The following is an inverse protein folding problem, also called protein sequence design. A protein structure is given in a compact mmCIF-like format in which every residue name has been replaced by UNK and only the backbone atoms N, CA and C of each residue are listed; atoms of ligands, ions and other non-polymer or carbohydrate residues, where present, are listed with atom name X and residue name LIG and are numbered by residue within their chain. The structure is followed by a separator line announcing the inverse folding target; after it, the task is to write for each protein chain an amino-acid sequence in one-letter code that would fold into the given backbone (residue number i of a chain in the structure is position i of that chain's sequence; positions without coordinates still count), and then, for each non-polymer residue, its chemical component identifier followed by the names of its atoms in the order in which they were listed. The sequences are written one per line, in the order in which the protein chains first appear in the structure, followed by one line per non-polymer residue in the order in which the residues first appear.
data_IF_629602184937
#
_entry.id   IF_629602184937
#
_cell.length_a   1.000
_cell.length_b   1.000
_cell.length_c   1.000
_cell.angle_alpha   90.00
_cell.angle_beta   90.00
_cell.angle_gamma   90.00
#
_symmetry.space_group_name_H-M   'P 1'
#
loop_
_entity.id
_entity.type
_entity.pdbx_description
1 polymer ?
#
# COMPACT_ATOMS: atom_id res chain seq x y z
N UNK A 1 9.19 15.75 -23.83
CA UNK A 1 9.57 15.92 -22.57
C UNK A 1 9.65 15.52 -21.17
N UNK A 2 9.39 16.95 -20.59
CA UNK A 2 9.09 17.00 -19.29
C UNK A 2 8.55 15.91 -18.91
N UNK A 3 8.94 15.08 -17.70
CA UNK A 3 8.64 13.87 -17.30
C UNK A 3 8.15 13.03 -18.31
N UNK A 4 8.43 13.08 -19.74
CA UNK A 4 7.88 12.22 -20.52
C UNK A 4 8.75 11.14 -20.85
N UNK A 5 10.40 11.15 -20.12
CA UNK A 5 11.02 10.01 -20.04
C UNK A 5 11.15 9.60 -18.63
N UNK A 6 9.81 9.26 -17.67
CA UNK A 6 9.65 8.49 -16.67
C UNK A 6 8.19 7.93 -17.38
N UNK A 7 8.11 6.57 -16.16
CA UNK A 7 7.43 5.52 -16.72
C UNK A 7 6.41 5.97 -15.62
N UNK A 8 5.18 5.44 -15.58
CA UNK A 8 4.43 5.36 -14.37
C UNK A 8 4.74 5.41 -13.20
N UNK A 9 4.91 3.86 -12.98
CA UNK A 9 6.26 3.30 -11.62
C UNK A 9 7.35 4.19 -11.11
N UNK A 10 7.63 4.78 -12.30
CA UNK A 10 9.42 5.65 -11.97
C UNK A 10 8.43 6.53 -11.14
N UNK A 11 7.72 7.28 -11.57
CA UNK A 11 6.93 8.81 -11.39
C UNK A 11 7.00 8.39 -9.68
N UNK A 12 5.81 6.53 -9.62
CA UNK A 12 5.35 6.71 -8.14
C UNK A 12 6.68 6.63 -7.10
N UNK A 13 7.58 6.19 -7.48
CA UNK A 13 8.70 6.18 -6.93
C UNK A 13 9.48 7.13 -6.56
N UNK A 14 9.25 7.91 -7.36
CA UNK A 14 9.59 9.66 -7.04
C UNK A 14 8.88 10.18 -5.57
N UNK A 15 7.91 9.77 -5.81
CA UNK A 15 6.64 10.39 -5.17
C UNK A 15 6.87 9.84 -4.01
N UNK A 16 7.18 8.36 -3.64
CA UNK A 16 7.35 7.37 -2.63
C UNK A 16 8.59 7.94 -1.90
N UNK A 17 9.48 8.71 -2.72
CA UNK A 17 11.15 9.30 -1.71
C UNK A 17 10.81 10.23 -1.50
N UNK A 18 10.06 11.12 -2.11
CA UNK A 18 9.61 12.46 -1.22
C UNK A 18 8.87 12.38 -0.22
N UNK A 19 7.86 11.66 -0.06
CA UNK A 19 7.18 11.41 1.44
C UNK A 19 8.45 10.99 2.26
N UNK A 20 9.32 10.10 2.10
CA UNK A 20 10.37 9.77 3.02
C UNK A 20 11.77 10.33 3.53
N UNK A 21 11.97 11.06 2.39
CA UNK A 21 12.55 12.44 2.35
C UNK A 21 12.65 13.11 4.16
N UNK A 22 10.95 13.68 4.27
CA UNK A 22 10.42 14.67 5.33
C UNK A 22 10.61 13.88 6.37
N UNK A 23 10.91 12.48 6.60
CA UNK A 23 11.15 11.97 7.72
C UNK A 23 9.44 12.29 8.68
N UNK A 24 8.85 12.21 8.01
CA UNK A 24 7.30 12.46 9.08
C UNK A 24 6.78 11.64 9.76
N UNK A 25 6.43 11.51 11.27
CA UNK A 25 5.89 10.59 11.66
C UNK A 25 4.41 9.42 11.10
N UNK A 26 3.96 10.17 10.24
CA UNK A 26 2.76 9.86 9.28
C UNK A 26 2.83 9.96 8.01
N UNK A 27 2.94 8.74 7.35
CA UNK A 27 2.69 8.36 5.84
C UNK A 27 1.52 8.23 5.43
N UNK A 28 0.78 8.68 4.40
CA UNK A 28 -0.14 8.53 3.95
C UNK A 28 0.07 7.99 2.12
N UNK A 29 0.10 6.93 1.83
CA UNK A 29 0.28 6.93 0.53
C UNK A 29 -1.26 6.49 0.09
N UNK A 30 -1.96 7.07 -1.66
CA UNK A 30 -3.27 6.05 -2.21
C UNK A 30 -2.39 5.46 -3.26
N UNK A 31 -2.74 4.45 -3.33
CA UNK A 31 -2.60 3.03 -4.69
C UNK A 31 -1.12 3.47 -4.96
N UNK A 32 0.36 3.65 -3.85
CA UNK A 32 1.36 4.35 -4.46
C UNK A 32 2.51 3.33 -5.60
N UNK A 33 1.77 2.00 -5.24
CA UNK A 33 2.79 1.08 -6.19
C UNK A 33 1.78 0.56 -7.69
N UNK A 34 0.29 1.16 -8.19
CA UNK A 34 -0.33 0.83 -9.18
C UNK A 34 -0.09 0.42 -10.00
N UNK A 35 1.19 1.43 -10.68
CA UNK A 35 1.58 1.63 -11.94
C UNK A 35 3.34 1.03 -12.00
N UNK A 36 3.16 0.23 -10.87
CA UNK A 36 4.53 -0.25 -11.07
C UNK A 36 4.12 -1.91 -11.32
N UNK A 37 5.42 -2.96 -11.95
CA UNK A 37 5.42 -3.91 -12.13
C UNK A 37 6.16 -4.94 -10.96
N UNK A 38 5.22 -6.01 -11.36
CA UNK A 38 5.63 -6.63 -9.45
C UNK A 38 7.18 -6.68 -9.02
N UNK A 39 8.33 -6.66 -9.90
CA UNK A 39 9.48 -7.05 -9.68
C UNK A 39 9.62 -5.65 -8.95
N UNK A 40 9.17 -4.04 -9.62
CA UNK A 40 9.47 -2.65 -8.67
C UNK A 40 8.57 -2.34 -7.55
N UNK A 41 7.20 -3.52 -7.63
CA UNK A 41 6.51 -2.90 -6.33
C UNK A 41 7.72 -3.88 -5.41
N UNK A 42 8.34 -5.25 -5.41
CA UNK A 42 8.74 -6.07 -4.42
C UNK A 42 10.05 -4.97 -3.93
N UNK A 43 10.60 -4.71 -4.72
CA UNK A 43 12.10 -3.89 -4.44
C UNK A 43 11.72 -2.25 -3.34
N UNK A 44 10.19 -1.63 -4.17
CA UNK A 44 9.66 -0.70 -3.05
C UNK A 44 9.27 -0.95 -1.49
N UNK A 45 8.54 -2.69 -1.56
CA UNK A 45 7.84 -2.64 -0.53
C UNK A 45 9.17 -3.18 0.54
N UNK A 46 10.63 -3.90 -0.19
CA UNK A 46 11.28 -4.01 1.22
C UNK A 46 11.50 -2.79 1.39
N UNK A 47 11.85 -1.98 0.81
CA UNK A 47 12.34 -0.82 1.48
C UNK A 47 11.72 0.08 2.46
N UNK A 48 10.54 0.17 1.77
CA UNK A 48 9.14 0.40 2.58
C UNK A 48 8.99 -0.16 4.02
N UNK A 49 9.51 -1.34 4.34
CA UNK A 49 9.08 -2.38 5.47
C UNK A 49 10.44 -1.79 6.12
N UNK A 50 11.65 -1.63 5.61
CA UNK A 50 12.52 -1.60 6.36
C UNK A 50 12.75 0.59 7.45
N UNK A 51 11.77 0.73 6.53
CA UNK A 51 11.61 2.32 7.14
C UNK A 51 10.23 2.36 8.19
N UNK A 52 9.25 1.54 7.83
CA UNK A 52 8.30 1.78 8.63
C UNK A 52 8.32 1.91 10.25
N UNK A 53 9.42 1.39 10.68
CA UNK A 53 9.47 0.70 12.40
C UNK A 53 8.92 1.96 12.55
N UNK A 54 8.10 2.16 13.60
CA UNK A 54 7.84 3.37 14.62
C UNK A 54 7.21 4.52 13.77
N UNK A 55 6.59 4.28 12.45
CA UNK A 55 5.72 5.56 12.23
C UNK A 55 4.19 4.94 11.97
N UNK A 56 3.33 5.60 11.88
CA UNK A 56 1.83 5.77 11.10
C UNK A 56 1.79 5.61 10.00
N UNK A 57 1.26 4.44 9.51
CA UNK A 57 1.35 4.38 7.64
C UNK A 57 -0.62 3.86 7.41
N UNK A 58 -1.08 5.09 6.89
CA UNK A 58 -2.61 4.95 6.52
C UNK A 58 -2.55 4.80 4.95
N UNK A 59 -2.78 3.37 3.96
CA UNK A 59 -2.60 3.18 2.87
C UNK A 59 -3.75 2.84 2.64
N UNK A 60 -4.03 3.34 1.06
CA UNK A 60 -5.22 3.10 0.46
C UNK A 60 -4.50 2.24 -0.81
N UNK A 61 -5.25 0.89 -0.74
CA UNK A 61 -4.71 0.40 -2.13
C UNK A 61 -6.08 -0.92 -2.39
N UNK A 62 -6.12 -1.10 -3.60
CA UNK A 62 -6.85 -3.07 -3.93
C UNK A 62 -5.87 -4.16 -3.98
N UNK A 63 -4.57 -3.64 -3.82
CA UNK A 63 -3.49 -4.60 -3.81
C UNK A 63 -3.46 -5.79 -2.80
N UNK A 64 -3.52 -7.05 -2.35
CA UNK A 64 -3.18 -7.74 -1.26
C UNK A 64 -1.84 -7.65 -1.04
N UNK A 65 -0.84 -7.77 -2.25
CA UNK A 65 0.80 -7.33 -1.73
C UNK A 65 0.96 -6.06 -0.58
N UNK A 66 0.28 -5.41 -0.86
CA UNK A 66 1.03 -4.48 0.31
C UNK A 66 0.06 -4.67 1.66
N UNK A 67 -0.11 -6.17 2.06
CA UNK A 67 -0.71 -6.16 3.31
C UNK A 67 0.29 -6.42 4.12
N UNK A 68 1.69 -6.68 3.71
CA UNK A 68 2.74 -6.87 4.70
C UNK A 68 3.21 -5.88 5.44
N UNK A 69 2.97 -4.50 5.20
CA UNK A 69 3.16 -2.98 5.33
C UNK A 69 2.47 -2.62 6.92
N UNK A 70 0.90 -3.21 6.70
CA UNK A 70 0.23 -2.86 7.86
C UNK A 70 -0.07 -3.60 8.93
N UNK A 71 -0.85 -3.35 9.71
CA UNK A 71 -1.27 -4.02 11.18
C UNK A 71 -2.75 -4.50 11.11
N UNK A 72 -3.53 -3.63 10.65
CA UNK A 72 -5.18 -3.63 10.49
C UNK A 72 -5.89 -3.43 9.02
N UNK A 73 -6.78 -3.71 9.08
CA UNK A 73 -7.40 -3.30 7.59
C UNK A 73 -8.97 -3.03 7.80
N UNK A 74 -9.25 -2.23 6.96
CA UNK A 74 -10.16 -1.04 6.77
C UNK A 74 -11.03 -1.69 5.64
N UNK A 75 -12.08 -2.42 5.48
CA UNK A 75 -12.62 -2.73 3.79
C UNK A 75 -13.34 -1.74 3.89
N UNK A 76 -13.57 -1.17 2.58
CA UNK A 76 -14.44 -0.08 2.07
C UNK A 76 -15.12 -1.00 1.04
N UNK A 77 -16.67 -0.36 0.82
CA UNK A 77 -17.77 -0.67 -0.16
C UNK A 77 -18.73 0.22 -0.41
N UNK A 78 -18.50 0.84 -1.57
CA UNK A 78 -19.82 2.18 -1.89
C UNK A 78 -19.23 2.83 -0.72
N UNK A 79 -18.65 3.81 -0.10
CA UNK A 79 -18.25 4.31 1.08
C UNK A 79 -18.92 4.26 2.21
N UNK A 80 -19.08 3.11 1.90
CA UNK A 80 -19.49 2.34 3.65
C UNK A 80 -18.08 1.61 4.04
N UNK A 81 -17.77 1.58 5.35
CA UNK A 81 -17.00 0.29 6.23
C UNK A 81 -17.96 -0.95 6.24
N UNK A 82 -16.76 -1.82 5.52
CA UNK A 82 -17.93 -3.42 5.89
C UNK A 82 -16.94 -4.53 7.02
N UNK A 83 -15.35 -4.13 7.13
CA UNK A 83 -15.33 -4.66 8.07
C UNK A 83 -13.75 -3.97 8.19
N UNK A 84 -13.31 -4.62 9.70
CA UNK A 84 -12.85 -3.67 10.18
C UNK A 84 -11.97 -4.25 11.27
N UNK A 85 -10.48 -4.60 11.57
CA UNK A 85 -9.72 -5.50 12.76
C UNK A 85 -8.80 -5.58 12.07
N UNK A 86 -7.88 -6.72 12.97
CA UNK A 86 -6.46 -7.07 12.63
C UNK A 86 -6.20 -7.35 11.16
N UNK A 87 -5.25 -7.37 10.52
CA UNK A 87 -5.08 -7.74 9.54
C UNK A 87 -5.22 -9.78 8.89
N UNK A 88 -4.43 -10.37 10.14
CA UNK A 88 -5.14 -11.64 9.70
C UNK A 88 -6.37 -12.08 9.60
N UNK A 89 -7.21 -11.16 10.35
CA UNK A 89 -8.80 -11.53 11.12
C UNK A 89 -9.43 -11.29 9.66
N UNK A 90 -9.08 -10.09 8.75
CA UNK A 90 -9.53 -9.40 7.87
C UNK A 90 -9.21 -10.39 6.79
N UNK A 91 -8.29 -10.54 6.79
CA UNK A 91 -7.80 -11.77 5.44
C UNK A 91 -8.42 -12.94 5.28
N UNK A 92 -8.55 -13.58 6.68
CA UNK A 92 -9.40 -14.59 6.77
C UNK A 92 -10.67 -14.70 6.07
N UNK A 93 -11.42 -13.90 6.55
CA UNK A 93 -12.80 -13.25 6.22
C UNK A 93 -12.85 -12.87 4.62
N UNK A 94 -11.88 -12.70 4.18
CA UNK A 94 -12.15 -12.13 2.99
C UNK A 94 -11.33 -13.49 1.84
N UNK A 95 -10.72 -14.45 2.42
CA UNK A 95 -10.62 -15.35 1.73
C UNK A 95 -11.58 -16.44 1.61
N UNK A 96 -12.38 -16.54 2.90
CA UNK A 96 -13.55 -17.45 3.19
C UNK A 96 -14.50 -16.48 2.06
N UNK A 97 -14.48 -15.61 2.22
CA UNK A 97 -15.85 -15.31 1.03
C UNK A 97 -15.05 -15.46 -0.59
N UNK A 98 -14.29 -15.42 -0.96
CA UNK A 98 -13.95 -15.92 -2.29
C UNK A 98 -14.00 -16.98 -2.21
N UNK A 99 -14.06 -17.97 -1.31
CA UNK A 99 -14.11 -19.50 -1.30
C UNK A 99 -15.31 -19.95 -1.60
N UNK A 100 -16.44 -18.92 -1.27
CA UNK A 100 -17.99 -19.36 -0.92
C UNK A 100 -18.15 -19.49 -2.55
N UNK A 101 -17.24 -18.64 -3.00
CA UNK A 101 -17.83 -18.34 -4.92
C UNK A 101 -17.80 -19.34 -5.71
#
# INVERSE_FOLDING_TARGET
ERGAGLSGGQRQSVGIARALINNSDIWMFDEPTNAMDQTSESIVLNNLMSKIEGKTLLLVTQKMSMVDLVDRIIVMNFGTKVLDGPKDEIINKLGNSGEKQ
#
